data_IF_947196070729
#
_entry.id   IF_947196070729
#
_cell.length_a   1.000
_cell.length_b   1.000
_cell.length_c   1.000
_cell.angle_alpha   90.00
_cell.angle_beta   90.00
_cell.angle_gamma   90.00
#
_symmetry.space_group_name_H-M   'P 1'
#
loop_
_entity.id
_entity.type
_entity.pdbx_description
1 polymer ?
#
# COMPACT_ATOMS: atom_id res chain seq x y z
N UNK A 1 -2.51 11.22 5.53
CA UNK A 1 -2.28 10.16 6.15
C UNK A 1 -0.61 9.79 6.29
N UNK A 2 0.54 10.17 5.17
CA UNK A 2 1.72 9.94 6.16
C UNK A 2 2.23 10.43 7.55
N UNK A 3 1.29 11.33 8.21
CA UNK A 3 1.70 11.93 9.66
C UNK A 3 1.28 10.65 10.61
N UNK A 4 0.28 9.90 10.29
CA UNK A 4 -0.69 8.89 10.58
C UNK A 4 0.72 7.68 11.29
N UNK A 5 1.22 7.48 9.58
CA UNK A 5 2.67 6.39 9.63
C UNK A 5 3.53 7.10 10.44
N UNK A 6 3.95 8.28 10.04
CA UNK A 6 5.52 8.78 11.05
C UNK A 6 4.94 8.49 12.44
N UNK A 7 3.94 8.99 13.13
CA UNK A 7 3.60 8.81 14.38
C UNK A 7 3.48 7.74 14.86
N UNK A 8 3.51 6.79 14.07
CA UNK A 8 3.10 4.97 14.61
C UNK A 8 4.44 4.12 14.92
N UNK A 9 4.22 3.20 16.09
CA UNK A 9 4.77 3.04 16.71
C UNK A 9 4.88 1.35 15.92
N UNK A 10 6.16 0.48 15.98
CA UNK A 10 5.77 -1.04 15.51
C UNK A 10 4.78 -1.80 16.06
N UNK A 11 4.08 -2.57 15.61
CA UNK A 11 3.29 -3.23 16.11
C UNK A 11 1.35 -2.16 15.84
N UNK A 12 1.51 -1.06 15.80
CA UNK A 12 0.30 -0.11 15.24
C UNK A 12 -0.59 -0.38 14.47
N UNK A 13 -2.06 -0.74 14.84
CA UNK A 13 -3.05 -0.94 13.99
C UNK A 13 -3.65 0.85 13.37
N UNK A 14 -3.53 1.01 12.16
CA UNK A 14 -4.43 2.15 11.58
C UNK A 14 -4.88 1.77 10.59
N UNK A 15 -6.68 2.06 11.48
CA UNK A 15 -7.31 2.15 10.03
C UNK A 15 -7.65 3.17 9.55
N UNK A 16 -8.21 3.07 8.30
CA UNK A 16 -7.84 4.29 7.63
C UNK A 16 -9.33 5.29 7.40
N UNK A 17 -10.15 5.68 7.28
CA UNK A 17 -11.23 6.05 6.69
C UNK A 17 -11.45 6.23 5.57
N UNK A 18 -12.85 6.15 5.21
CA UNK A 18 -13.10 6.23 3.44
C UNK A 18 -12.83 7.75 2.73
N UNK A 19 -12.16 7.51 1.75
CA UNK A 19 -11.38 8.26 1.35
C UNK A 19 -10.54 8.63 0.18
N UNK A 20 -10.40 9.36 -0.47
CA UNK A 20 -9.62 9.14 -1.97
C UNK A 20 -8.04 9.73 -1.37
N UNK A 21 -6.99 9.40 -1.51
CA UNK A 21 -5.39 10.61 -1.04
C UNK A 21 -4.71 10.75 -1.94
N UNK A 22 -4.63 11.89 -2.22
CA UNK A 22 -3.76 11.76 -3.17
C UNK A 22 -2.19 12.34 -2.92
N UNK A 23 -1.85 11.54 -1.79
CA UNK A 23 -0.32 11.49 -1.27
C UNK A 23 0.27 9.65 -1.52
N UNK A 24 1.55 10.03 -1.87
CA UNK A 24 2.45 8.58 -1.80
C UNK A 24 2.77 8.25 -0.74
N UNK A 25 2.26 6.81 -0.75
CA UNK A 25 2.30 6.48 0.83
C UNK A 25 3.69 5.96 1.43
N UNK A 26 4.82 6.07 2.44
CA UNK A 26 5.44 5.29 2.74
C UNK A 26 5.06 4.53 3.80
N UNK A 27 5.25 2.94 4.12
CA UNK A 27 4.78 2.31 5.01
C UNK A 27 6.45 2.09 6.08
N UNK A 28 7.22 2.86 6.77
CA UNK A 28 8.18 2.87 7.04
C UNK A 28 8.81 1.27 8.20
N UNK A 29 7.34 1.08 8.99
CA UNK A 29 7.40 0.48 10.03
C UNK A 29 6.66 -0.48 9.97
N UNK A 30 6.87 -1.86 10.74
CA UNK A 30 6.11 -3.21 10.82
C UNK A 30 4.86 -2.34 11.42
N UNK A 31 3.98 -2.23 11.27
CA UNK A 31 2.46 -1.63 11.45
C UNK A 31 1.38 -2.37 10.72
N UNK A 32 -0.35 -2.64 11.29
CA UNK A 32 -0.84 -2.88 10.24
C UNK A 32 -1.70 -1.49 9.62
N UNK A 33 -1.90 -1.56 8.40
CA UNK A 33 -2.38 -0.70 8.04
C UNK A 33 -3.82 -1.16 6.79
N UNK A 34 -5.00 -0.57 7.39
CA UNK A 34 -6.15 -1.40 7.04
C UNK A 34 -7.29 -0.50 6.34
N UNK A 35 -8.28 -0.68 5.40
CA UNK A 35 -9.17 0.24 5.26
C UNK A 35 -10.43 -0.09 6.39
N UNK A 36 -11.69 0.07 6.85
CA UNK A 36 -12.59 0.02 7.54
C UNK A 36 -12.89 -1.51 7.22
N UNK A 37 -13.32 -2.47 8.06
CA UNK A 37 -14.00 -3.64 7.83
C UNK A 37 -15.49 -3.77 7.23
N UNK A 38 -15.58 -4.49 6.09
CA UNK A 38 -17.29 -4.94 5.32
C UNK A 38 -16.98 -3.71 4.18
N UNK A 39 -15.96 -2.49 4.01
CA UNK A 39 -15.97 -1.75 3.01
C UNK A 39 -14.21 -1.39 2.03
N UNK A 40 -14.60 -2.57 1.68
CA UNK A 40 -13.24 -2.73 0.70
C UNK A 40 -12.82 -1.98 -0.34
N UNK A 41 -12.41 -1.33 -0.69
CA UNK A 41 -11.93 -0.43 -1.55
C UNK A 41 -12.61 1.35 -1.34
N UNK A 42 -12.65 1.21 -0.20
CA UNK A 42 -13.66 2.44 0.26
C UNK A 42 -12.44 3.14 0.65
N UNK A 43 -11.11 2.92 0.79
CA UNK A 43 -10.28 3.70 0.73
C UNK A 43 -8.95 3.90 -0.38
N UNK A 44 -9.11 4.23 -1.30
CA UNK A 44 -8.00 5.05 -2.53
C UNK A 44 -7.14 5.86 -2.40
N UNK A 45 -5.46 5.05 -2.73
CA UNK A 45 -4.35 6.02 -2.60
C UNK A 45 -4.33 6.55 -4.24
N UNK A 46 -3.91 7.41 -4.75
CA UNK A 46 -4.25 7.80 -5.99
C UNK A 46 -3.33 8.98 -6.15
N UNK A 47 -1.97 8.86 -5.94
CA UNK A 47 -1.13 10.36 -5.91
C UNK A 47 -1.39 10.47 -7.79
N UNK A 48 -1.07 11.77 -8.00
CA UNK A 48 -1.06 12.14 -9.40
C UNK A 48 0.42 11.86 -10.47
N UNK A 49 1.61 11.08 -9.45
CA UNK A 49 2.50 10.82 -9.70
C UNK A 49 3.11 9.77 -8.87
N UNK A 50 3.93 9.41 -9.21
CA UNK A 50 5.16 8.68 -8.44
C UNK A 50 4.39 7.13 -8.08
N UNK A 51 5.17 6.65 -7.00
CA UNK A 51 4.87 5.45 -6.38
C UNK A 51 3.49 5.55 -5.23
N UNK A 52 2.15 4.69 -5.40
CA UNK A 52 1.08 5.31 -4.96
C UNK A 52 1.42 4.81 -2.93
N UNK A 53 1.92 3.60 -3.27
CA UNK A 53 2.38 2.57 -1.82
C UNK A 53 3.54 2.32 -1.85
N UNK A 54 4.44 2.56 -1.03
CA UNK A 54 5.89 1.95 -0.87
C UNK A 54 5.91 1.20 0.43
N UNK A 55 6.43 0.00 0.61
CA UNK A 55 6.65 -0.52 1.82
C UNK A 55 7.99 -1.12 2.08
N UNK A 56 8.38 -0.79 2.96
CA UNK A 56 10.00 -0.67 3.64
C UNK A 56 10.15 -1.98 4.50
N UNK A 57 9.16 -2.30 5.33
CA UNK A 57 9.11 -3.16 6.71
C UNK A 57 8.22 -4.36 6.68
N UNK A 58 8.25 -5.28 7.30
CA UNK A 58 7.38 -6.84 7.61
C UNK A 58 5.97 -6.21 7.87
N UNK A 59 4.99 -5.42 7.16
CA UNK A 59 4.04 -4.50 7.40
C UNK A 59 2.82 -5.48 7.23
N UNK A 60 1.86 -4.97 7.64
CA UNK A 60 0.21 -5.97 6.92
C UNK A 60 -0.31 -4.75 5.98
N UNK A 61 -0.44 -4.75 5.06
CA UNK A 61 -1.79 -3.58 4.22
C UNK A 61 -2.63 -4.79 3.86
N UNK A 62 -4.35 -4.13 3.90
CA UNK A 62 -5.47 -4.54 3.74
C UNK A 62 -6.34 -3.73 3.34
N UNK A 63 -6.93 -4.40 2.42
CA UNK A 63 -8.64 -3.88 2.18
C UNK A 63 -8.38 -2.19 1.13
N UNK A 64 -7.10 -1.98 0.76
CA UNK A 64 -6.85 -0.77 0.06
C UNK A 64 -7.03 -0.33 -1.36
N UNK A 65 -7.47 0.23 -2.05
CA UNK A 65 -7.35 0.68 -3.44
C UNK A 65 -6.24 1.58 -3.72
N UNK A 66 -5.12 0.95 -4.78
CA UNK A 66 -4.17 1.41 -5.17
C UNK A 66 -4.64 1.92 -6.58
N UNK A 67 -4.30 2.97 -6.60
CA UNK A 67 -4.37 3.84 -8.56
C UNK A 67 -2.74 4.26 -8.33
N UNK A 68 -2.78 3.77 -9.68
CA UNK A 68 -0.89 4.00 -9.91
C UNK A 68 -1.40 4.70 -11.37
N UNK A 69 -0.63 5.96 -11.74
CA UNK A 69 -0.92 6.63 -13.37
C UNK A 69 0.67 6.57 -13.53
N UNK A 70 1.81 6.81 -13.09
CA UNK A 70 3.33 7.35 -13.38
C UNK A 70 3.52 5.73 -14.23
N UNK A 71 4.20 5.70 -15.29
CA UNK A 71 4.28 4.82 -16.12
C UNK A 71 6.01 4.52 -16.04
N UNK A 72 6.98 5.26 -15.04
CA UNK A 72 8.32 5.23 -15.00
C UNK A 72 8.60 4.66 -13.44
N UNK A 73 6.89 4.60 -12.90
CA UNK A 73 7.27 4.10 -11.49
C UNK A 73 5.88 2.89 -11.05
N UNK A 74 6.61 1.75 -10.21
CA UNK A 74 5.64 0.82 -9.74
C UNK A 74 4.11 1.51 -9.15
N UNK A 75 3.35 0.99 -9.17
CA UNK A 75 1.72 0.91 -8.24
C UNK A 75 2.16 0.88 -6.80
N UNK A 76 2.90 -0.49 -6.45
CA UNK A 76 3.29 -0.85 -5.39
C UNK A 76 3.86 -1.45 -5.17
N UNK A 77 5.59 -0.57 -4.34
CA UNK A 77 6.85 -1.13 -4.37
C UNK A 77 6.96 -1.92 -2.96
N UNK A 78 7.68 -2.87 -2.86
CA UNK A 78 8.14 -3.51 -1.68
C UNK A 78 9.41 -3.69 -1.96
N UNK A 79 10.46 -2.83 -1.14
CA UNK A 79 11.85 -3.25 -0.73
C UNK A 79 12.51 -3.74 0.45
N UNK A 80 11.45 -4.00 1.26
CA UNK A 80 12.21 -4.78 2.10
C UNK A 80 11.43 -5.63 3.09
N UNK A 81 11.88 -6.34 3.87
CA UNK A 81 10.92 -7.48 4.74
C UNK A 81 9.87 -8.62 4.24
N UNK A 82 9.10 -9.11 5.07
CA UNK A 82 8.06 -10.20 4.84
C UNK A 82 6.75 -9.38 4.88
N UNK A 83 6.03 -8.13 4.06
CA UNK A 83 4.98 -7.69 4.00
C UNK A 83 3.95 -8.79 3.55
N UNK A 84 2.96 -8.72 4.28
CA UNK A 84 1.67 -9.28 3.95
C UNK A 84 0.48 -8.16 3.21
N UNK A 85 0.31 -8.37 1.98
CA UNK A 85 -0.18 -7.33 0.92
C UNK A 85 -2.10 -8.76 0.77
N UNK A 86 -3.23 -7.78 1.39
CA UNK A 86 -4.20 -8.84 1.23
C UNK A 86 -5.34 -7.80 1.36
N UNK A 87 -6.04 -8.59 0.33
CA UNK A 87 -7.57 -7.56 -0.30
C UNK A 87 -7.11 -6.61 -0.66
N UNK A 88 -6.02 -6.35 -1.47
CA UNK A 88 -5.35 -5.43 -2.36
C UNK A 88 -6.50 -5.26 -3.80
N UNK A 89 -6.54 -4.18 -4.11
CA UNK A 89 -7.53 -3.88 -5.62
C UNK A 89 -6.25 -2.94 -5.90
N UNK A 90 -5.68 -3.09 -7.15
CA UNK A 90 -4.55 -1.97 -7.61
C UNK A 90 -5.06 -1.95 -9.26
N UNK A 91 -5.37 -1.03 -9.61
CA UNK A 91 -5.86 -0.46 -10.84
C UNK A 91 -4.47 0.38 -11.10
N UNK A 92 -4.13 0.13 -12.24
CA UNK A 92 -2.68 1.19 -12.31
C UNK A 92 -2.62 0.72 -14.06
N UNK A 93 -1.71 2.17 -14.54
CA UNK A 93 -1.06 2.64 -15.72
C UNK A 93 0.50 2.30 -15.57
N UNK A 94 1.06 1.90 -14.24
CA UNK A 94 2.52 1.93 -13.94
C UNK A 94 2.85 0.97 -14.53
N UNK A 95 4.62 0.99 -14.49
CA UNK A 95 5.52 0.30 -14.96
C UNK A 95 5.22 -0.86 -14.52
N UNK A 96 4.57 -1.35 -13.35
CA UNK A 96 4.70 -2.40 -12.39
C UNK A 96 3.38 -2.37 -12.07
N UNK A 97 2.47 -3.33 -11.65
CA UNK A 97 1.12 -3.30 -10.64
C UNK A 97 1.81 -3.98 -9.04
N UNK A 98 2.77 -4.73 -8.97
CA UNK A 98 3.57 -4.36 -7.57
C UNK A 98 4.85 -5.18 -8.18
N UNK A 99 5.84 -4.37 -7.66
CA UNK A 99 6.95 -4.40 -7.75
C UNK A 99 7.62 -5.02 -6.52
N UNK A 100 8.71 -6.17 -7.00
CA UNK A 100 9.72 -6.45 -5.12
C UNK A 100 10.78 -6.42 -5.47
N UNK A 101 11.58 -5.49 -4.47
CA UNK A 101 12.96 -5.28 -4.93
C UNK A 101 13.95 -5.94 -4.05
N UNK A 102 15.59 -6.18 -3.87
CA UNK A 102 16.27 -6.19 -3.09
C UNK A 102 15.61 -7.77 -2.54
N UNK A 103 15.77 -7.73 -1.75
CA UNK A 103 15.48 -8.96 -0.55
C UNK A 103 14.62 -9.45 -0.18
N UNK A 104 13.31 -8.64 -0.56
CA UNK A 104 11.77 -8.60 0.34
C UNK A 104 11.30 -9.45 -0.23
N UNK A 105 10.50 -10.50 0.17
CA UNK A 105 9.65 -11.53 0.10
C UNK A 105 8.07 -11.53 0.91
N UNK A 106 7.18 -10.24 0.28
CA UNK A 106 6.00 -10.34 0.46
C UNK A 106 5.28 -11.63 0.26
N UNK A 107 4.23 -12.01 0.96
CA UNK A 107 3.39 -12.53 0.47
C UNK A 107 1.60 -11.95 0.25
N UNK A 108 1.76 -11.91 -0.72
CA UNK A 108 0.27 -11.56 -1.76
C UNK A 108 -0.57 -12.61 -1.82
N UNK A 109 -2.15 -12.25 -1.30
CA UNK A 109 -3.15 -13.11 -0.67
C UNK A 109 -4.28 -12.36 -1.68
N UNK A 110 -5.40 -12.28 -2.45
CA UNK A 110 -6.48 -12.37 -2.67
C UNK A 110 -6.35 -10.67 -3.49
N UNK A 111 -5.53 -10.13 -4.02
CA UNK A 111 -5.34 -8.84 -4.31
C UNK A 111 -5.68 -9.42 -6.14
N UNK A 112 -6.59 -7.78 -6.53
CA UNK A 112 -6.38 -7.82 -8.06
C UNK A 112 -5.52 -7.20 -8.68
N UNK A 113 -5.01 -7.51 -9.59
CA UNK A 113 -4.16 -6.40 -10.61
C UNK A 113 -4.77 -6.01 -11.90
N UNK A 114 -5.16 -4.98 -12.46
CA UNK A 114 -6.07 -4.42 -13.05
C UNK A 114 -5.13 -3.00 -13.96
#
# INVERSE_FOLDING_TARGET
LSAALEAAAEGDVLTVAPGTYRENLVVPRAVTLRGPEGSAGSVRIAPLDGVPLTVRASAVVQGLHIEGQDSAAPALLVEDGTAELTDLRIVTRSAAGIEVRGAARPTVRRCTVD
#
